data_IF_364521647741
#
_entry.id   IF_364521647741
#
_cell.length_a   1.000
_cell.length_b   1.000
_cell.length_c   1.000
_cell.angle_alpha   90.00
_cell.angle_beta   90.00
_cell.angle_gamma   90.00
#
_symmetry.space_group_name_H-M   'P 1'
#
loop_
_entity.id
_entity.type
_entity.pdbx_description
1 polymer ?
#
# COMPACT_ATOMS: atom_id res chain seq x y z
N UNK A 1 -0.53 -14.25 34.11
CA UNK A 1 0.63 -14.83 33.52
C UNK A 1 1.95 -13.79 32.57
N UNK A 2 1.02 -12.97 31.67
CA UNK A 2 1.68 -11.80 31.14
C UNK A 2 2.54 -10.66 32.28
N UNK A 3 1.35 -10.41 33.12
CA UNK A 3 1.68 -9.43 34.01
C UNK A 3 2.69 -9.43 35.13
N UNK A 4 2.63 -11.12 35.65
CA UNK A 4 3.87 -12.10 36.42
C UNK A 4 5.20 -11.90 35.87
N UNK A 5 4.94 -11.89 34.39
CA UNK A 5 6.27 -12.06 33.51
C UNK A 5 7.34 -10.46 33.61
N UNK A 6 6.21 -9.56 33.71
CA UNK A 6 6.62 -8.08 33.38
C UNK A 6 7.39 -7.72 34.43
N UNK A 7 6.45 -7.90 35.81
CA UNK A 7 6.63 -8.23 37.03
C UNK A 7 7.96 -8.54 37.74
N UNK A 8 8.59 -9.93 37.16
CA UNK A 8 9.72 -10.54 37.43
C UNK A 8 10.59 -9.49 36.83
N UNK A 9 10.67 -9.39 35.55
CA UNK A 9 11.60 -8.74 34.21
C UNK A 9 11.99 -7.77 34.83
N UNK A 10 10.95 -6.76 35.43
CA UNK A 10 11.49 -5.27 35.86
C UNK A 10 11.57 -5.22 37.13
N UNK A 11 11.70 -6.45 38.00
CA UNK A 11 12.49 -6.56 39.31
C UNK A 11 13.79 -6.85 39.23
N UNK A 12 14.23 -8.18 38.09
CA UNK A 12 15.80 -8.27 37.57
C UNK A 12 16.08 -6.75 37.14
N UNK A 13 15.64 -6.22 36.31
CA UNK A 13 16.21 -4.91 35.88
C UNK A 13 16.47 -3.90 37.01
N UNK A 14 15.55 -4.00 38.06
CA UNK A 14 16.20 -2.93 39.29
C UNK A 14 17.22 -3.63 40.11
N UNK A 15 17.27 -4.84 40.21
CA UNK A 15 18.48 -5.66 40.69
C UNK A 15 20.04 -5.37 40.32
N UNK A 16 19.86 -5.37 39.01
CA UNK A 16 20.92 -5.24 37.72
C UNK A 16 21.40 -3.51 38.04
N UNK A 17 20.57 -2.37 37.95
CA UNK A 17 20.97 -1.38 38.12
C UNK A 17 21.25 -1.07 39.75
N UNK A 18 20.80 -1.05 40.70
CA UNK A 18 20.92 -1.02 42.14
C UNK A 18 22.41 -1.88 42.36
N UNK A 19 22.91 -2.79 41.60
CA UNK A 19 24.09 -3.40 41.25
C UNK A 19 24.86 -2.77 40.69
N UNK A 20 24.76 -1.78 39.89
CA UNK A 20 25.23 -0.80 38.91
C UNK A 20 25.31 0.62 39.61
N UNK A 21 24.79 1.08 40.54
CA UNK A 21 24.78 2.07 41.37
C UNK A 21 23.37 3.15 40.92
N UNK A 22 22.94 2.72 39.71
CA UNK A 22 21.47 3.42 39.11
C UNK A 22 20.08 3.48 39.95
N UNK A 23 19.77 4.65 40.13
CA UNK A 23 18.42 4.87 40.36
C UNK A 23 17.12 4.79 39.44
N UNK A 24 17.68 5.44 38.42
CA UNK A 24 16.72 5.50 37.02
C UNK A 24 16.98 4.98 36.15
N UNK A 25 16.39 4.65 35.08
CA UNK A 25 16.65 3.77 33.69
C UNK A 25 17.39 4.54 32.77
N UNK A 26 17.02 6.38 32.95
CA UNK A 26 17.74 7.44 32.20
C UNK A 26 19.35 7.63 32.72
N UNK A 27 19.64 7.39 33.84
CA UNK A 27 20.81 7.24 34.84
C UNK A 27 22.20 6.35 33.75
N UNK A 28 21.40 4.83 33.35
CA UNK A 28 21.72 4.09 32.88
C UNK A 28 21.88 3.86 30.89
N UNK A 29 20.91 4.87 30.57
CA UNK A 29 20.75 5.27 28.62
C UNK A 29 22.00 5.60 28.88
N UNK A 30 23.03 4.87 27.52
CA UNK A 30 23.62 5.56 26.77
C UNK A 30 25.24 4.80 28.06
N UNK A 31 25.09 4.36 28.95
CA UNK A 31 26.39 4.24 29.68
C UNK A 31 27.34 2.98 29.30
N UNK A 32 27.91 3.17 28.05
CA UNK A 32 28.52 2.13 27.47
C UNK A 32 29.85 1.85 28.45
N UNK A 33 30.21 2.44 29.19
CA UNK A 33 31.57 2.31 30.09
C UNK A 33 31.15 1.04 31.50
N UNK A 34 29.89 0.59 31.29
CA UNK A 34 29.46 -0.11 32.39
C UNK A 34 29.44 -1.52 31.32
N UNK A 35 29.76 -1.80 30.18
CA UNK A 35 29.87 -2.44 29.16
C UNK A 35 31.44 -2.87 29.39
N UNK A 36 31.40 -4.38 29.06
CA UNK A 36 33.15 -4.82 28.47
C UNK A 36 32.46 -6.14 27.76
N UNK A 37 33.60 -6.32 26.31
CA UNK A 37 33.59 -8.06 25.91
C UNK A 37 33.95 -8.61 26.67
N UNK A 38 33.37 -9.47 27.18
CA UNK A 38 33.97 -11.00 27.30
C UNK A 38 34.65 -12.04 27.00
N UNK A 39 36.02 -12.45 27.58
CA UNK A 39 36.17 -13.73 26.80
C UNK A 39 35.85 -14.99 26.31
N UNK A 40 35.59 -15.26 25.68
CA UNK A 40 34.62 -16.82 25.69
C UNK A 40 36.07 -18.13 25.99
N UNK A 41 36.16 -18.67 27.12
CA UNK A 41 36.89 -19.52 27.47
C UNK A 41 36.38 -21.15 25.95
N UNK A 42 37.90 -21.86 25.24
CA UNK A 42 37.44 -22.63 24.10
C UNK A 42 36.59 -22.36 22.99
N UNK A 43 36.57 -20.91 22.58
CA UNK A 43 35.94 -20.40 21.59
C UNK A 43 36.77 -19.13 21.16
N UNK A 44 38.13 -20.07 20.34
CA UNK A 44 38.76 -18.59 19.46
C UNK A 44 38.26 -17.99 18.49
N UNK A 45 37.41 -18.43 17.61
CA UNK A 45 36.25 -17.97 16.56
C UNK A 45 35.28 -16.62 16.89
N UNK A 46 34.89 -17.00 18.70
CA UNK A 46 34.05 -16.09 18.96
C UNK A 46 35.09 -14.79 19.53
N UNK A 47 35.95 -14.97 19.67
CA UNK A 47 37.00 -13.99 20.74
C UNK A 47 37.50 -13.52 18.89
N UNK A 48 37.39 -13.42 18.14
CA UNK A 48 37.87 -12.59 16.50
C UNK A 48 36.99 -11.25 16.35
N UNK A 49 35.74 -11.54 17.10
CA UNK A 49 34.57 -9.95 17.45
C UNK A 49 35.48 -8.90 17.88
N UNK A 50 35.24 -8.21 17.07
CA UNK A 50 35.73 -6.36 18.04
C UNK A 50 34.52 -6.03 18.24
N UNK A 51 34.16 -5.49 19.37
CA UNK A 51 32.80 -4.98 19.98
C UNK A 51 33.17 -3.61 20.06
N UNK A 52 34.15 -2.59 20.11
CA UNK A 52 35.03 -1.67 20.40
C UNK A 52 33.98 -0.31 20.00
N UNK A 53 33.65 -0.44 18.55
CA UNK A 53 32.35 0.11 17.84
C UNK A 53 31.60 0.37 18.72
N UNK A 54 30.78 -0.90 19.24
CA UNK A 54 29.41 -0.76 20.07
C UNK A 54 29.92 -0.26 21.47
N UNK A 55 30.59 -0.63 22.21
CA UNK A 55 31.04 0.11 23.30
C UNK A 55 31.62 1.43 23.54
N UNK A 56 31.34 1.75 22.06
CA UNK A 56 33.05 3.17 22.73
C UNK A 56 31.71 4.35 23.25
N UNK A 57 32.07 5.28 24.29
CA UNK A 57 31.60 6.37 24.81
C UNK A 57 31.51 7.65 23.74
N UNK A 58 30.39 8.06 22.96
CA UNK A 58 30.58 8.98 22.20
C UNK A 58 30.31 10.28 22.45
N UNK A 59 30.26 10.53 23.94
CA UNK A 59 30.27 11.57 24.46
C UNK A 59 31.03 11.60 25.36
N UNK A 60 32.47 10.70 25.47
CA UNK A 60 32.86 10.44 26.63
C UNK A 60 33.71 12.08 27.30
N UNK A 61 33.88 12.84 26.21
CA UNK A 61 34.89 14.38 26.32
C UNK A 61 33.50 15.42 27.11
N UNK A 62 32.00 14.77 27.08
CA UNK A 62 31.27 16.04 27.16
C UNK A 62 30.13 15.63 28.15
N UNK A 63 30.72 16.19 29.50
CA UNK A 63 30.02 16.10 30.51
C UNK A 63 28.81 16.59 30.33
N UNK A 64 28.21 17.30 29.74
CA UNK A 64 26.87 18.24 29.75
C UNK A 64 25.87 17.40 28.26
N UNK A 65 26.93 16.60 27.47
CA UNK A 65 25.14 15.61 26.67
C UNK A 65 24.60 14.69 27.54
N UNK A 66 23.37 14.87 27.33
CA UNK A 66 22.08 14.26 27.30
C UNK A 66 22.13 12.50 26.51
N UNK A 67 22.32 11.79 27.29
CA UNK A 67 22.39 10.36 26.90
C UNK A 67 20.77 9.36 26.88
N UNK A 68 19.84 10.43 27.01
CA UNK A 68 18.69 9.91 26.97
C UNK A 68 18.07 10.90 26.04
N UNK A 69 16.46 10.55 25.74
CA UNK A 69 15.22 11.18 24.76
C UNK A 69 15.01 12.48 25.23
N UNK A 70 14.70 13.42 24.72
CA UNK A 70 14.53 14.44 25.90
C UNK A 70 13.54 15.84 24.80
N UNK A 71 13.14 14.69 23.84
CA UNK A 71 11.90 14.95 23.15
C UNK A 71 10.62 14.21 23.64
N UNK A 72 9.27 14.78 23.95
CA UNK A 72 8.39 13.90 24.12
C UNK A 72 7.47 13.48 22.85
N UNK A 73 7.93 14.30 21.89
CA UNK A 73 6.79 13.69 20.74
C UNK A 73 8.43 14.39 19.30
N UNK A 74 8.29 13.99 18.26
CA UNK A 74 8.54 14.51 16.93
C UNK A 74 7.58 15.08 16.08
N UNK A 75 7.52 16.28 16.37
CA UNK A 75 6.28 16.94 15.94
C UNK A 75 6.80 17.89 14.79
N UNK A 76 5.87 17.85 13.20
CA UNK A 76 6.83 18.31 12.28
C UNK A 76 6.94 20.34 12.41
N UNK A 77 8.12 20.45 12.42
CA UNK A 77 8.04 22.17 13.00
C UNK A 77 7.14 23.52 11.84
N UNK A 78 7.07 22.76 10.95
CA UNK A 78 6.35 24.46 10.27
C UNK A 78 5.14 23.32 9.11
N UNK A 79 4.50 24.36 9.10
CA UNK A 79 2.76 24.51 8.10
C UNK A 79 1.81 23.81 9.20
N UNK A 80 0.95 24.37 8.68
CA UNK A 80 -0.60 24.02 8.96
C UNK A 80 -1.60 23.23 8.00
N UNK A 81 -1.09 22.20 7.97
CA UNK A 81 -1.67 20.94 6.68
C UNK A 81 -2.96 21.69 6.13
N UNK A 82 -3.26 21.81 4.82
CA UNK A 82 -4.29 22.06 4.22
C UNK A 82 -5.48 21.08 4.55
N UNK A 83 -5.15 19.82 5.31
CA UNK A 83 -6.57 19.08 5.49
C UNK A 83 -6.98 19.92 7.22
N UNK A 84 -6.31 20.86 8.07
CA UNK A 84 -6.68 21.64 9.28
C UNK A 84 -7.50 22.93 9.10
N UNK A 85 -7.19 23.00 7.51
CA UNK A 85 -8.41 24.36 6.99
C UNK A 85 -9.46 23.69 6.31
N UNK A 86 -9.77 22.75 5.79
CA UNK A 86 -10.80 22.07 5.41
C UNK A 86 -11.40 21.36 6.54
N UNK A 87 -10.98 20.59 7.80
CA UNK A 87 -11.27 20.39 8.62
C UNK A 87 -12.73 21.58 9.68
N UNK A 88 -11.85 22.90 9.64
CA UNK A 88 -12.08 23.72 10.05
C UNK A 88 -13.70 24.40 9.20
N UNK A 89 -13.63 24.24 7.72
CA UNK A 89 -14.55 24.51 6.79
C UNK A 89 -15.50 23.68 6.96
N UNK A 90 -15.47 22.48 7.48
CA UNK A 90 -16.52 21.48 7.49
C UNK A 90 -16.74 20.91 8.40
N UNK A 91 -16.15 21.56 9.64
CA UNK A 91 -16.25 21.31 10.66
C UNK A 91 -18.24 20.84 10.98
N UNK A 92 -19.20 21.56 10.71
CA UNK A 92 -20.56 20.99 10.94
C UNK A 92 -21.37 20.30 9.97
N UNK A 93 -20.66 20.30 9.18
CA UNK A 93 -21.17 19.23 8.15
C UNK A 93 -20.57 18.06 8.36
N UNK A 94 -19.43 17.89 8.69
CA UNK A 94 -19.10 16.26 9.29
C UNK A 94 -20.17 15.92 10.42
N UNK A 95 -19.88 16.96 11.38
CA UNK A 95 -20.78 16.92 12.50
C UNK A 95 -22.27 16.41 12.32
N UNK A 96 -22.89 17.26 11.76
CA UNK A 96 -24.16 16.93 11.52
C UNK A 96 -24.48 16.08 10.50
N UNK A 97 -23.79 15.80 9.50
CA UNK A 97 -23.75 14.75 8.28
C UNK A 97 -24.65 15.55 7.14
N UNK A 98 -24.22 16.63 7.19
CA UNK A 98 -24.73 18.02 6.31
C UNK A 98 -23.70 17.99 4.63
N UNK A 99 -24.31 17.78 3.57
CA UNK A 99 -23.74 17.80 2.43
C UNK A 99 -22.99 19.02 2.22
N UNK A 100 -21.92 19.03 2.02
CA UNK A 100 -21.03 20.31 1.76
C UNK A 100 -19.83 20.28 0.49
N UNK A 101 -19.52 21.03 -0.30
CA UNK A 101 -18.68 21.13 -1.03
C UNK A 101 -17.82 22.63 -0.82
N UNK A 102 -16.39 22.07 -0.92
CA UNK A 102 -15.38 23.14 -0.78
C UNK A 102 -14.41 23.02 -2.15
N UNK A 103 -13.66 24.01 -2.39
CA UNK A 103 -12.79 24.13 -3.76
C UNK A 103 -11.44 24.93 -2.83
N UNK A 104 -10.24 24.21 -2.93
CA UNK A 104 -8.91 24.30 -2.68
C UNK A 104 -7.89 24.38 -4.31
N UNK A 105 -7.07 25.16 -4.26
CA UNK A 105 -5.88 25.01 -5.33
C UNK A 105 -4.75 24.22 -3.79
N UNK A 106 -4.42 23.07 -5.07
CA UNK A 106 -3.25 21.81 -4.05
C UNK A 106 -1.92 21.43 -5.12
N UNK A 107 -0.99 22.06 -4.52
CA UNK A 107 0.71 21.60 -5.25
C UNK A 107 1.10 20.05 -4.78
N UNK A 108 2.37 20.10 -5.33
CA UNK A 108 2.82 18.70 -4.89
C UNK A 108 3.24 18.74 -3.24
N UNK A 109 3.53 20.09 -2.57
CA UNK A 109 3.68 20.03 -1.18
C UNK A 109 2.93 19.56 -0.03
N UNK A 110 1.40 19.32 -1.10
CA UNK A 110 0.09 19.28 -0.20
C UNK A 110 0.13 17.49 -0.39
N UNK A 111 0.74 16.47 0.87
CA UNK A 111 0.80 15.29 1.25
C UNK A 111 -0.73 14.68 2.10
N UNK A 112 -0.54 13.71 1.92
CA UNK A 112 -1.72 13.11 2.42
C UNK A 112 -2.96 13.50 2.88
N UNK A 113 -3.16 14.39 1.76
CA UNK A 113 -4.91 15.84 1.48
C UNK A 113 -5.78 14.54 1.73
N UNK A 114 -6.76 15.05 3.05
CA UNK A 114 -7.92 14.37 3.02
C UNK A 114 -7.89 13.18 3.73
N UNK A 115 -6.35 12.60 4.64
CA UNK A 115 -6.69 11.83 5.32
C UNK A 115 -6.23 12.15 7.03
N UNK A 116 -6.86 13.47 7.19
CA UNK A 116 -7.07 14.11 8.81
C UNK A 116 -8.07 13.88 8.82
N UNK A 117 -8.97 14.71 7.84
CA UNK A 117 -10.37 14.63 7.45
C UNK A 117 -11.19 13.24 7.66
N UNK A 118 -10.58 12.21 7.14
CA UNK A 118 -11.00 11.09 6.91
C UNK A 118 -10.60 10.44 8.17
N UNK A 119 -9.54 10.55 9.11
CA UNK A 119 -10.02 10.34 10.59
C UNK A 119 -10.17 10.95 11.39
N UNK A 120 -11.35 12.28 11.08
CA UNK A 120 -12.14 12.73 12.23
C UNK A 120 -13.57 12.03 12.24
N UNK A 121 -13.83 11.99 10.57
CA UNK A 121 -14.70 10.86 10.14
C UNK A 121 -14.95 9.71 10.64
N UNK A 122 -13.49 8.93 10.42
CA UNK A 122 -13.83 7.66 10.93
C UNK A 122 -14.11 7.37 13.03
N UNK A 123 -12.87 8.64 13.48
CA UNK A 123 -13.14 8.87 15.00
C UNK A 123 -14.66 9.12 15.24
N UNK A 124 -15.89 9.87 14.66
CA UNK A 124 -16.64 10.62 14.58
C UNK A 124 -17.81 9.01 14.59
N UNK A 125 -17.80 8.44 13.29
CA UNK A 125 -18.44 7.73 12.58
C UNK A 125 -18.53 6.26 12.25
N UNK A 126 -17.18 5.49 12.69
CA UNK A 126 -16.54 4.53 12.53
C UNK A 126 -16.02 3.92 11.27
N UNK A 127 -16.62 2.99 11.02
CA UNK A 127 -16.09 2.13 9.56
C UNK A 127 -17.57 3.00 8.77
N UNK A 128 -18.41 2.74 8.78
CA UNK A 128 -20.00 3.23 8.68
C UNK A 128 -19.39 4.50 7.73
N UNK A 129 -18.86 5.47 8.44
CA UNK A 129 -18.73 6.92 7.83
C UNK A 129 -19.97 7.66 7.71
N UNK A 130 -20.26 8.63 6.74
CA UNK A 130 -20.93 9.93 6.28
C UNK A 130 -21.77 9.20 5.10
N UNK A 131 -22.53 9.11 5.07
CA UNK A 131 -23.43 9.31 3.50
C UNK A 131 -23.04 9.71 2.66
N UNK A 132 -23.23 9.44 1.64
CA UNK A 132 -22.68 9.75 0.35
C UNK A 132 -22.55 11.05 -0.34
N UNK A 133 -21.87 11.63 -0.38
CA UNK A 133 -21.87 13.00 -1.25
C UNK A 133 -22.09 14.12 0.26
N UNK A 134 -21.20 14.09 1.13
CA UNK A 134 -21.56 14.63 2.35
C UNK A 134 -20.78 15.43 2.64
N UNK A 135 -19.08 15.02 1.57
CA UNK A 135 -17.95 16.25 1.90
C UNK A 135 -17.54 16.29 0.40
N UNK A 136 -17.66 17.04 -0.52
CA UNK A 136 -16.69 17.24 -1.97
C UNK A 136 -15.92 18.06 -2.07
N UNK A 137 -14.92 17.46 -1.98
CA UNK A 137 -13.61 18.77 -2.28
C UNK A 137 -12.97 18.98 -3.60
N UNK A 138 -13.59 19.67 -4.01
CA UNK A 138 -12.99 20.38 -5.93
C UNK A 138 -11.70 20.79 -5.28
N UNK A 139 -10.45 20.02 -6.17
CA UNK A 139 -9.41 20.23 -5.85
C UNK A 139 -8.32 20.53 -7.23
N UNK A 140 -7.39 21.71 -7.42
CA UNK A 140 -7.40 21.88 -9.01
C UNK A 140 -5.71 22.53 -8.39
N UNK A 141 -5.53 21.81 -9.39
CA UNK A 141 -3.52 21.39 -9.59
C UNK A 141 -2.70 20.18 -9.43
N UNK A 142 -1.44 19.89 -8.93
CA UNK A 142 -0.88 18.49 -8.21
C UNK A 142 -0.96 18.50 -6.78
N UNK A 143 -1.87 17.12 -6.60
CA UNK A 143 -1.58 16.45 -5.90
C UNK A 143 -0.12 15.97 -5.27
N UNK A 144 -0.07 16.23 -3.91
CA UNK A 144 1.62 15.32 -3.80
C UNK A 144 1.26 14.02 -3.35
N UNK A 145 2.21 12.89 -2.55
CA UNK A 145 1.80 11.86 -2.49
C UNK A 145 0.60 11.28 -1.00
N UNK A 146 0.09 10.41 -1.58
CA UNK A 146 -0.81 10.06 -0.54
C UNK A 146 -2.01 10.47 -0.79
N UNK A 147 -2.41 11.24 -1.79
CA UNK A 147 -3.50 11.59 -1.91
C UNK A 147 -4.83 10.76 -1.82
N UNK A 148 -5.88 11.49 -0.81
CA UNK A 148 -7.18 10.72 -0.68
C UNK A 148 -6.66 8.95 0.35
N UNK A 149 -5.47 9.09 1.32
CA UNK A 149 -4.95 8.00 2.06
C UNK A 149 -5.52 7.97 2.69
N UNK A 150 -6.52 6.16 3.38
CA UNK A 150 -7.16 6.14 4.15
C UNK A 150 -8.71 6.84 3.94
N UNK A 151 -9.11 6.98 2.52
CA UNK A 151 -10.24 7.77 2.41
C UNK A 151 -11.52 6.97 3.24
N UNK A 152 -12.41 7.82 3.66
CA UNK A 152 -13.54 6.71 4.14
C UNK A 152 -14.72 7.37 3.60
N UNK A 153 -16.35 6.25 4.11
CA UNK A 153 -17.22 6.69 2.89
C UNK A 153 -17.71 8.16 3.52
N UNK A 154 -18.79 8.93 2.65
CA UNK A 154 -18.95 9.91 1.96
C UNK A 154 -18.38 10.92 1.72
N UNK A 155 -16.71 10.76 1.61
CA UNK A 155 -16.04 12.32 0.94
C UNK A 155 -15.76 11.94 -0.31
N UNK A 156 -15.53 12.70 -1.16
CA UNK A 156 -15.59 12.92 -2.54
C UNK A 156 -14.68 13.94 -2.79
N UNK A 157 -13.56 13.69 -3.24
CA UNK A 157 -12.26 14.04 -4.14
C UNK A 157 -12.44 14.26 -5.24
N UNK A 158 -11.91 15.29 -6.03
CA UNK A 158 -12.06 15.72 -7.48
C UNK A 158 -11.19 16.36 -7.51
N UNK A 159 -9.98 15.69 -8.05
CA UNK A 159 -8.42 16.44 -8.77
C UNK A 159 -8.53 16.61 -9.92
N UNK A 160 -8.89 18.09 -10.45
CA UNK A 160 -8.92 18.86 -11.79
C UNK A 160 -6.93 19.16 -12.12
N UNK A 161 -6.23 18.11 -12.68
CA UNK A 161 -4.67 18.40 -12.35
C UNK A 161 -3.92 16.69 -13.11
N UNK A 162 -3.42 16.63 -11.60
CA UNK A 162 -2.53 15.14 -11.39
C UNK A 162 -2.38 14.61 -10.24
N UNK A 163 -1.86 13.18 -9.63
CA UNK A 163 -1.69 13.37 -8.60
C UNK A 163 0.00 12.49 -8.67
N UNK A 164 0.70 12.30 -7.55
CA UNK A 164 1.97 12.17 -7.51
C UNK A 164 1.54 10.28 -7.05
N UNK A 165 2.81 9.83 -6.53
CA UNK A 165 2.08 8.36 -5.88
C UNK A 165 0.96 7.92 -4.77
N UNK A 166 0.63 6.65 -4.69
CA UNK A 166 -0.22 6.00 -3.52
C UNK A 166 -1.26 7.17 -3.38
N UNK A 167 -2.16 7.64 -4.60
CA UNK A 167 -3.40 7.87 -4.48
C UNK A 167 -4.01 6.99 -4.48
N UNK A 168 -5.17 6.96 -3.25
CA UNK A 168 -6.24 5.99 -2.64
C UNK A 168 -5.78 4.99 -1.88
N UNK A 169 -4.35 5.15 -1.57
CA UNK A 169 -3.74 4.55 -0.50
C UNK A 169 -4.05 3.91 0.43
N UNK A 170 -5.09 3.21 0.60
CA UNK A 170 -5.85 1.78 1.58
C UNK A 170 -7.15 2.97 2.28
N UNK A 171 -7.56 3.00 1.25
CA UNK A 171 -8.76 3.43 1.10
C UNK A 171 -9.90 3.05 1.37
N UNK A 172 -10.63 2.89 2.12
CA UNK A 172 -11.94 2.03 3.06
C UNK A 172 -13.21 2.62 2.80
N UNK A 173 -13.17 3.74 1.66
CA UNK A 173 -14.51 3.99 1.34
C UNK A 173 -14.11 5.54 0.64
N UNK A 174 -15.26 5.94 -0.11
CA UNK A 174 -15.30 7.36 -0.85
C UNK A 174 -15.00 7.35 -1.89
N UNK A 175 -15.17 7.99 -2.61
CA UNK A 175 -14.86 8.11 -4.57
C UNK A 175 -13.87 9.52 -4.56
N UNK A 176 -12.60 8.99 -5.39
CA UNK A 176 -11.54 9.62 -6.01
C UNK A 176 -11.62 9.88 -7.48
N UNK A 177 -11.78 11.10 -8.31
CA UNK A 177 -12.18 11.47 -9.50
C UNK A 177 -10.51 12.18 -9.84
N UNK A 178 -9.52 11.37 -10.63
CA UNK A 178 -8.56 12.75 -11.45
C UNK A 178 -8.65 12.81 -12.90
N UNK A 179 -8.87 14.53 -13.57
CA UNK A 179 -9.19 14.35 -14.75
C UNK A 179 -8.29 15.70 -14.90
N UNK A 180 -7.98 15.56 -16.06
CA UNK A 180 -6.74 16.53 -16.79
C UNK A 180 -7.40 18.09 -16.38
N UNK A 181 -6.45 19.24 -16.91
CA UNK A 181 -7.32 20.40 -17.14
C UNK A 181 -7.35 20.35 -18.03
N UNK A 182 -8.68 21.31 -18.18
CA UNK A 182 -9.65 21.35 -19.42
C UNK A 182 -8.55 21.66 -20.70
N UNK A 183 -7.31 22.19 -20.34
CA UNK A 183 -7.12 23.33 -21.19
C UNK A 183 -5.88 22.40 -21.79
N UNK A 184 -5.68 21.26 -21.88
CA UNK A 184 -4.44 20.09 -22.06
C UNK A 184 -4.63 19.97 -23.15
N UNK A 185 -3.32 19.80 -23.78
CA UNK A 185 -2.78 19.42 -25.38
C UNK A 185 -2.13 18.00 -25.80
N UNK A 186 -2.49 17.39 -25.14
CA UNK A 186 -1.76 15.95 -24.64
C UNK A 186 -3.32 15.43 -24.93
N UNK A 187 -3.04 13.69 -25.43
CA UNK A 187 -4.33 12.79 -25.40
C UNK A 187 -4.33 11.84 -24.12
N UNK A 188 -4.84 12.14 -23.02
CA UNK A 188 -5.64 11.46 -22.11
C UNK A 188 -4.96 9.89 -21.66
N UNK A 189 -5.19 9.65 -22.36
CA UNK A 189 -5.16 7.41 -22.55
C UNK A 189 -3.68 7.58 -22.64
N UNK A 190 -2.92 8.12 -23.66
CA UNK A 190 -1.84 8.37 -23.86
C UNK A 190 -0.32 8.71 -22.52
N UNK A 191 -0.94 9.46 -21.64
CA UNK A 191 -0.17 10.66 -20.68
C UNK A 191 -0.32 9.86 -19.14
N UNK A 192 0.43 10.00 -17.96
CA UNK A 192 0.43 9.58 -16.99
C UNK A 192 -0.43 11.25 -16.04
N UNK A 193 -1.87 10.33 -15.81
CA UNK A 193 -2.25 11.47 -14.63
C UNK A 193 -2.24 11.00 -13.27
N UNK A 194 -1.86 10.16 -12.80
CA UNK A 194 -1.47 9.62 -11.49
C UNK A 194 -0.18 8.46 -11.69
N UNK A 195 0.67 8.72 -9.77
CA UNK A 195 1.90 7.71 -10.10
C UNK A 195 1.52 6.35 -9.90
N UNK A 196 2.43 5.98 -9.07
CA UNK A 196 2.45 4.51 -8.65
C UNK A 196 1.99 4.24 -7.28
N UNK A 197 1.75 2.41 -7.56
CA UNK A 197 1.31 2.10 -6.05
C UNK A 197 0.05 2.47 -5.27
N UNK A 198 -0.58 3.29 -6.64
CA UNK A 198 -2.31 3.56 -6.23
C UNK A 198 -2.90 2.14 -5.86
N UNK A 199 -4.24 2.81 -4.83
CA UNK A 199 -5.07 2.15 -4.26
C UNK A 199 -4.23 1.12 -3.25
N UNK A 200 -3.14 1.34 -3.12
CA UNK A 200 -2.36 0.35 -2.24
C UNK A 200 -2.92 0.05 -1.00
N UNK A 201 -3.63 -1.40 -1.37
CA UNK A 201 -4.47 -1.81 0.05
C UNK A 201 -5.50 -1.47 0.46
N UNK A 202 -6.12 -0.72 -0.61
CA UNK A 202 -7.95 -0.52 -0.36
C UNK A 202 -9.10 -1.42 0.20
N UNK A 203 -9.50 -1.50 0.79
CA UNK A 203 -10.50 -1.91 1.17
C UNK A 203 -12.09 -1.80 0.59
N UNK A 204 -12.29 -0.59 0.26
CA UNK A 204 -13.43 -0.37 -0.32
C UNK A 204 -13.41 0.70 -0.79
N UNK A 205 -14.19 1.59 -1.82
CA UNK A 205 -14.10 3.06 -2.00
C UNK A 205 -13.98 2.92 -3.71
N UNK A 206 -13.63 3.88 -4.27
CA UNK A 206 -13.93 4.24 -6.04
C UNK A 206 -13.26 5.18 -6.63
N UNK A 207 -12.28 4.67 -7.26
CA UNK A 207 -11.21 5.23 -8.25
C UNK A 207 -11.45 5.69 -10.05
N UNK A 208 -11.44 6.99 -9.94
CA UNK A 208 -11.83 7.12 -11.38
C UNK A 208 -10.52 8.00 -12.31
N UNK A 209 -9.99 7.76 -13.41
CA UNK A 209 -9.06 8.14 -13.84
C UNK A 209 -8.29 8.74 -15.23
N UNK A 210 -8.96 9.72 -15.42
CA UNK A 210 -8.75 9.97 -17.00
C UNK A 210 -7.37 10.08 -17.37
N UNK A 211 -6.48 9.31 -17.54
CA UNK A 211 -5.38 9.07 -17.78
C UNK A 211 -4.64 7.85 -17.31
N UNK A 212 -3.23 7.82 -17.53
CA UNK A 212 -2.40 6.64 -17.25
C UNK A 212 -2.19 6.24 -15.98
N UNK A 213 -2.01 5.42 -14.86
CA UNK A 213 -1.30 5.40 -13.84
C UNK A 213 0.25 4.73 -13.92
N UNK A 214 0.72 4.97 -13.21
CA UNK A 214 2.41 4.45 -12.70
C UNK A 214 2.46 2.61 -12.81
N UNK A 215 3.37 2.50 -12.36
CA UNK A 215 3.72 1.14 -11.64
C UNK A 215 2.82 0.46 -10.58
N UNK A 216 2.32 -0.62 -10.42
CA UNK A 216 2.01 -1.58 -8.84
C UNK A 216 1.05 -0.63 -9.00
N UNK A 217 -0.08 -0.63 -9.79
CA UNK A 217 -1.77 0.16 -9.53
C UNK A 217 -2.56 -1.25 -9.19
N UNK A 218 -3.23 -0.39 -7.81
CA UNK A 218 -3.79 -1.45 -7.58
C UNK A 218 -3.38 -2.42 -6.89
N UNK A 219 -2.32 -2.61 -6.55
CA UNK A 219 -0.95 -3.73 -5.38
C UNK A 219 -1.89 -3.85 -3.98
N UNK A 220 -2.09 -5.25 -3.76
CA UNK A 220 -2.84 -5.26 -2.71
C UNK A 220 -4.26 -4.97 -2.53
N UNK A 221 -4.86 -4.66 -3.69
CA UNK A 221 -6.08 -3.96 -3.81
C UNK A 221 -7.12 -4.92 -3.30
N UNK A 222 -7.73 -5.31 -2.14
CA UNK A 222 -9.01 -6.26 -1.34
C UNK A 222 -10.04 -5.67 -1.51
N UNK A 223 -10.67 -4.83 -2.43
CA UNK A 223 -12.26 -4.44 -2.16
C UNK A 223 -12.42 -2.81 -3.16
N UNK A 224 -11.47 -2.37 -3.56
CA UNK A 224 -11.40 -1.00 -4.22
C UNK A 224 -12.02 -0.97 -5.49
N UNK A 225 -12.86 -0.21 -5.84
CA UNK A 225 -13.12 0.00 -7.54
C UNK A 225 -11.77 0.41 -8.22
N UNK A 226 -11.56 0.75 -9.65
CA UNK A 226 -11.27 1.49 -10.38
C UNK A 226 -11.22 1.57 -11.59
N UNK A 227 -10.83 2.78 -11.96
CA UNK A 227 -11.09 2.79 -13.65
C UNK A 227 -10.19 3.82 -14.07
N UNK A 228 -9.02 3.17 -14.77
CA UNK A 228 -7.82 3.55 -15.25
C UNK A 228 -7.56 3.38 -17.17
N UNK A 229 -7.10 4.59 -17.80
CA UNK A 229 -6.92 4.61 -19.24
C UNK A 229 -5.27 3.87 -19.50
N UNK A 230 -4.95 3.13 -18.48
CA UNK A 230 -3.50 2.29 -18.60
C UNK A 230 -2.70 2.53 -17.30
N UNK A 231 -1.80 1.72 -17.75
CA UNK A 231 -0.81 1.42 -16.23
C UNK A 231 0.45 1.22 -16.42
N UNK A 232 1.04 0.94 -15.85
CA UNK A 232 2.89 0.23 -15.87
C UNK A 232 3.26 -1.16 -15.56
N UNK A 233 4.18 -1.56 -14.94
CA UNK A 233 4.19 -3.15 -14.74
C UNK A 233 3.88 -3.20 -13.28
N UNK A 234 3.44 -4.71 -13.02
CA UNK A 234 3.15 -5.17 -11.77
C UNK A 234 1.78 -4.56 -11.40
N UNK A 235 0.82 -4.47 -12.38
CA UNK A 235 -0.67 -4.05 -12.04
C UNK A 235 -1.21 -5.10 -11.49
N UNK A 236 -2.61 -5.08 -10.67
CA UNK A 236 -3.44 -5.76 -9.84
C UNK A 236 -2.16 -6.92 -8.70
N UNK A 237 -0.81 -6.89 -8.56
CA UNK A 237 -0.02 -7.55 -7.79
C UNK A 237 -0.91 -7.64 -6.52
N UNK A 238 -0.52 -8.88 -6.14
CA UNK A 238 -1.36 -9.25 -4.85
C UNK A 238 -2.59 -8.84 -4.59
N UNK A 239 -3.49 -8.62 -5.52
CA UNK A 239 -4.71 -8.19 -5.22
C UNK A 239 -5.60 -9.65 -4.61
N UNK A 240 -6.37 -9.54 -3.86
CA UNK A 240 -7.09 -10.27 -2.95
C UNK A 240 -8.85 -10.04 -3.05
N UNK A 241 -9.15 -9.05 -3.48
CA UNK A 241 -10.55 -8.35 -4.10
C UNK A 241 -10.80 -7.01 -4.85
N UNK A 242 -11.82 -6.93 -4.60
CA UNK A 242 -12.39 -5.53 -5.74
C UNK A 242 -12.43 -5.43 -7.03
N UNK A 243 -12.16 -4.39 -8.04
CA UNK A 243 -12.81 -4.46 -9.36
C UNK A 243 -11.53 -3.62 -10.04
N UNK A 244 -10.81 -4.10 -11.32
CA UNK A 244 -10.33 -2.99 -11.83
C UNK A 244 -10.42 -3.10 -13.25
N UNK A 245 -10.79 -1.74 -13.83
CA UNK A 245 -11.08 -1.83 -15.06
C UNK A 245 -9.60 -0.89 -15.77
N UNK A 246 -8.97 -1.04 -16.43
CA UNK A 246 -7.86 -0.85 -17.51
C UNK A 246 -8.50 -0.61 -18.55
N UNK A 247 -8.52 0.67 -19.28
CA UNK A 247 -9.16 1.19 -20.50
C UNK A 247 -8.02 1.19 -21.40
N UNK A 248 -6.64 0.44 -21.55
CA UNK A 248 -5.97 0.55 -22.32
C UNK A 248 -4.18 -0.43 -21.63
N UNK A 249 -3.27 0.25 -22.61
CA UNK A 249 -1.73 -0.64 -22.12
C UNK A 249 -2.19 -0.92 -20.70
N UNK A 250 -1.76 -2.48 -20.76
CA UNK A 250 -0.94 -2.39 -19.58
C UNK A 250 0.60 -2.76 -19.43
N UNK A 251 1.32 -2.68 -18.42
CA UNK A 251 2.58 -3.18 -18.28
C UNK A 251 3.09 -4.81 -18.19
N UNK A 252 4.24 -5.10 -17.64
CA UNK A 252 4.66 -6.27 -17.65
C UNK A 252 4.02 -6.94 -16.36
N UNK A 253 4.00 -8.74 -16.34
CA UNK A 253 3.68 -8.82 -14.86
C UNK A 253 2.41 -8.81 -14.19
N UNK A 254 1.38 -8.18 -14.79
CA UNK A 254 -0.19 -8.01 -14.11
C UNK A 254 -0.04 -9.43 -13.74
N UNK A 255 -0.90 -9.17 -12.76
CA UNK A 255 -1.86 -9.86 -11.82
C UNK A 255 -0.83 -11.17 -11.21
N UNK A 256 0.13 -10.68 -10.63
CA UNK A 256 1.10 -11.63 -10.05
C UNK A 256 0.88 -11.47 -8.57
N UNK A 257 0.56 -12.81 -7.91
CA UNK A 257 0.50 -13.22 -6.69
C UNK A 257 -1.35 -12.91 -6.61
N UNK A 258 -1.71 -12.09 -7.65
CA UNK A 258 -3.30 -12.27 -7.29
C UNK A 258 -3.91 -13.25 -7.27
N UNK A 259 -4.76 -12.98 -6.26
CA UNK A 259 -5.79 -13.97 -5.36
C UNK A 259 -6.88 -14.05 -5.20
N UNK A 260 -7.49 -12.77 -5.20
CA UNK A 260 -9.23 -12.50 -5.64
C UNK A 260 -9.36 -11.65 -6.30
N UNK A 261 -10.44 -11.15 -6.90
CA UNK A 261 -11.26 -9.82 -7.15
C UNK A 261 -11.70 -10.46 -8.96
N UNK A 262 -11.83 -9.10 -9.57
CA UNK A 262 -11.69 -9.07 -11.04
C UNK A 262 -11.61 -7.98 -11.70
N UNK A 263 -10.22 -8.37 -12.66
CA UNK A 263 -9.61 -7.10 -13.60
C UNK A 263 -10.29 -7.69 -15.20
N UNK A 264 -10.64 -5.90 -15.82
CA UNK A 264 -10.99 -6.25 -17.59
C UNK A 264 -9.72 -4.99 -17.77
N UNK A 265 -9.08 -5.74 -18.80
CA UNK A 265 -8.23 -4.64 -19.73
C UNK A 265 -9.13 -4.88 -21.41
N UNK A 266 -8.88 -3.70 -21.60
CA UNK A 266 -8.83 -3.41 -22.98
C UNK A 266 -7.59 -3.40 -23.89
N UNK A 267 -7.69 -3.87 -24.47
CA UNK A 267 -6.76 -4.85 -25.50
C UNK A 267 -6.69 -4.59 -26.68
N UNK A 268 -6.30 -3.43 -27.03
CA UNK A 268 -6.60 -2.95 -28.68
C UNK A 268 -5.48 -3.90 -29.59
N UNK A 269 -4.07 -4.24 -29.33
CA UNK A 269 -2.93 -4.23 -29.99
C UNK A 269 -2.87 -5.61 -29.35
N UNK A 270 -3.65 -6.78 -28.53
CA UNK A 270 -3.60 -8.28 -28.59
C UNK A 270 -2.28 -8.18 -27.69
N UNK A 271 -1.79 -7.37 -26.90
CA UNK A 271 -0.14 -7.68 -26.55
C UNK A 271 -0.64 -8.17 -25.31
N UNK A 272 -1.38 -7.83 -24.16
CA UNK A 272 -2.24 -8.16 -22.73
C UNK A 272 -1.91 -9.75 -22.80
N UNK A 273 -2.08 -10.72 -23.50
CA UNK A 273 -1.65 -12.41 -23.44
C UNK A 273 0.11 -12.32 -23.37
N UNK A 274 0.63 -11.69 -23.44
CA UNK A 274 2.13 -11.57 -23.27
C UNK A 274 2.49 -10.99 -22.14
N UNK A 275 1.84 -10.30 -21.21
CA UNK A 275 2.10 -9.64 -19.75
C UNK A 275 1.72 -9.51 -18.88
N UNK A 276 0.30 -10.85 -18.86
CA UNK A 276 -0.01 -11.03 -17.64
C UNK A 276 0.66 -12.41 -17.09
N UNK A 277 0.62 -12.22 -15.75
CA UNK A 277 1.84 -13.59 -15.25
C UNK A 277 0.62 -14.70 -14.72
N UNK A 278 0.88 -15.50 -15.52
CA UNK A 278 -0.38 -16.89 -15.28
C UNK A 278 -0.07 -18.13 -14.43
N UNK A 279 0.68 -17.24 -13.47
CA UNK A 279 0.49 -18.43 -11.94
C UNK A 279 -0.44 -18.94 -11.54
N UNK A 280 -1.27 -17.56 -11.28
CA UNK A 280 -2.22 -17.61 -10.20
C UNK A 280 -3.74 -16.96 -10.64
N UNK A 281 -3.41 -16.18 -12.34
CA UNK A 281 -4.68 -15.66 -12.83
C UNK A 281 -4.64 -16.06 -14.55
N UNK A 282 -5.50 -16.42 -14.75
CA UNK A 282 -6.17 -16.64 -16.40
C UNK A 282 -6.31 -15.33 -16.99
N UNK A 283 -6.79 -14.97 -17.77
CA UNK A 283 -7.31 -14.19 -19.46
C UNK A 283 -7.79 -14.85 -19.94
N UNK A 284 -9.14 -14.55 -20.56
CA UNK A 284 -10.46 -14.65 -21.46
C UNK A 284 -10.87 -13.50 -21.44
N UNK A 285 -11.57 -14.18 -22.79
CA UNK A 285 -12.49 -12.98 -23.79
C UNK A 285 -13.65 -12.71 -23.01
N UNK A 286 -14.29 -11.56 -23.04
CA UNK A 286 -15.77 -11.49 -22.36
C UNK A 286 -16.74 -12.34 -23.22
N UNK A 287 -17.54 -12.92 -22.46
CA UNK A 287 -18.49 -13.88 -23.34
C UNK A 287 -19.63 -13.90 -22.19
N UNK A 288 -20.05 -13.47 -21.62
CA UNK A 288 -21.45 -13.54 -20.42
C UNK A 288 -21.89 -12.07 -20.39
N UNK A 289 -23.09 -11.98 -20.06
CA UNK A 289 -24.18 -10.93 -19.93
C UNK A 289 -24.04 -9.92 -18.44
N UNK A 290 -23.42 -10.93 -17.28
CA UNK A 290 -23.25 -10.07 -16.09
C UNK A 290 -21.99 -9.00 -15.67
N UNK A 291 -20.90 -9.71 -15.93
CA UNK A 291 -19.90 -9.26 -16.05
C UNK A 291 -19.76 -8.04 -17.31
N UNK A 292 -20.42 -8.17 -18.24
CA UNK A 292 -20.66 -6.97 -19.74
C UNK A 292 -21.64 -5.82 -18.40
N UNK A 293 -22.21 -6.02 -18.22
CA UNK A 293 -23.18 -5.53 -17.18
C UNK A 293 -22.38 -3.87 -16.47
N UNK A 294 -21.73 -4.50 -15.70
CA UNK A 294 -20.83 -4.20 -14.78
C UNK A 294 -19.92 -3.56 -15.11
N UNK A 295 -18.70 -4.46 -16.46
CA UNK A 295 -17.82 -3.69 -17.03
C UNK A 295 -18.34 -1.93 -18.28
N UNK A 296 -19.75 -2.21 -18.45
CA UNK A 296 -20.37 -0.80 -18.99
C UNK A 296 -20.32 -0.04 -17.89
N UNK A 297 -21.52 -0.01 -17.18
CA UNK A 297 -21.49 0.34 -16.01
C UNK A 297 -20.51 1.46 -15.27
N UNK A 298 -19.00 0.85 -15.32
CA UNK A 298 -18.04 1.29 -14.69
C UNK A 298 -17.26 2.11 -15.70
N UNK A 299 -17.73 1.92 -16.97
CA UNK A 299 -16.94 2.92 -18.02
C UNK A 299 -18.13 4.03 -18.34
N UNK A 300 -19.01 3.90 -17.80
CA UNK A 300 -20.11 5.08 -18.12
C UNK A 300 -20.06 5.78 -17.17
N UNK A 301 -19.90 5.64 -15.88
CA UNK A 301 -19.32 6.28 -14.52
C UNK A 301 -17.55 7.10 -14.47
N UNK A 302 -17.22 6.13 -15.26
CA UNK A 302 -15.78 6.93 -15.72
C UNK A 302 -15.95 8.04 -16.73
N UNK A 303 -16.93 7.47 -17.68
CA UNK A 303 -16.80 8.95 -19.09
C UNK A 303 -17.95 10.17 -18.22
N UNK A 304 -18.39 9.86 -17.21
CA UNK A 304 -19.63 10.67 -16.72
C UNK A 304 -19.17 11.72 -15.77
N UNK A 305 -17.99 11.04 -14.51
CA UNK A 305 -17.11 11.47 -13.62
C UNK A 305 -16.02 11.82 -14.12
N UNK A 306 -15.42 11.67 -15.47
CA UNK A 306 -14.14 11.83 -15.84
C UNK A 306 -13.68 13.39 -17.02
N UNK A 307 -15.48 13.34 -17.92
CA UNK A 307 -15.16 13.72 -19.34
C UNK A 307 -14.34 13.05 -20.26
N UNK A 308 -13.98 11.52 -19.74
CA UNK A 308 -13.16 10.86 -20.54
C UNK A 308 -13.35 10.67 -21.97
N UNK A 309 -12.66 11.11 -23.10
CA UNK A 309 -12.98 10.73 -24.12
C UNK A 309 -12.78 9.36 -25.19
N UNK A 310 -11.83 8.88 -24.46
CA UNK A 310 -11.88 7.16 -24.44
C UNK A 310 -12.85 6.47 -23.86
N UNK A 311 -13.29 6.97 -22.97
CA UNK A 311 -14.74 5.90 -22.28
C UNK A 311 -16.02 6.19 -23.55
N UNK A 312 -16.08 7.65 -23.77
CA UNK A 312 -17.27 8.04 -24.65
C UNK A 312 -16.88 7.32 -26.24
N UNK A 313 -15.94 7.15 -26.72
CA UNK A 313 -15.81 6.42 -27.96
C UNK A 313 -15.99 5.05 -27.45
N UNK A 314 -15.26 4.45 -26.74
CA UNK A 314 -15.77 2.97 -26.40
C UNK A 314 -17.44 2.48 -26.33
N UNK A 315 -17.72 3.23 -25.57
CA UNK A 315 -19.48 3.30 -25.29
C UNK A 315 -20.29 3.68 -26.41
N UNK A 316 -20.05 4.90 -27.46
CA UNK A 316 -20.91 4.73 -28.80
C UNK A 316 -20.01 3.52 -29.88
N UNK A 317 -19.33 2.73 -29.63
CA UNK A 317 -19.21 1.31 -30.53
C UNK A 317 -18.82 0.04 -28.96
N UNK A 318 -20.24 -0.20 -28.11
CA UNK A 318 -19.60 -0.41 -27.20
C UNK A 318 -19.33 -2.23 -27.60
N UNK A 319 -20.60 -2.46 -28.67
CA UNK A 319 -20.18 -3.66 -29.08
C UNK A 319 -18.97 -4.28 -29.68
N UNK A 320 -18.59 -3.34 -30.67
CA UNK A 320 -17.17 -3.48 -31.11
C UNK A 320 -15.94 -3.25 -30.50
N UNK A 321 -16.05 -2.77 -29.45
CA UNK A 321 -15.16 -2.84 -28.21
C UNK A 321 -14.92 -4.20 -27.59
N UNK A 322 -15.97 -5.05 -27.15
CA UNK A 322 -16.49 -5.62 -26.14
C UNK A 322 -15.43 -7.00 -26.24
N UNK A 323 -14.91 -7.02 -28.07
CA UNK A 323 -14.07 -8.21 -28.41
C UNK A 323 -12.77 -7.92 -27.77
N UNK A 324 -12.60 -6.55 -27.88
CA UNK A 324 -11.12 -6.17 -27.40
C UNK A 324 -10.64 -6.08 -25.54
N UNK A 325 -11.89 -6.37 -24.73
CA UNK A 325 -11.60 -6.25 -23.58
C UNK A 325 -11.13 -8.45 -23.19
N UNK A 326 -10.11 -8.16 -22.23
CA UNK A 326 -9.99 -9.31 -21.30
C UNK A 326 -10.46 -9.43 -20.00
N UNK A 327 -11.18 -10.08 -19.57
CA UNK A 327 -11.50 -10.64 -18.33
C UNK A 327 -10.66 -11.74 -17.55
N UNK A 328 -9.91 -10.95 -16.58
CA UNK A 328 -8.96 -11.34 -15.65
C UNK A 328 -9.13 -11.93 -14.11
N UNK A 329 -9.40 -13.20 -14.20
CA UNK A 329 -9.96 -13.91 -12.61
C UNK A 329 -8.59 -14.51 -12.22
N UNK A 330 -8.62 -15.00 -11.07
CA UNK A 330 -7.98 -15.93 -10.24
C UNK A 330 -8.72 -17.14 -10.53
N UNK A 331 -7.38 -18.01 -10.83
CA UNK A 331 -7.63 -19.71 -10.44
C UNK A 331 -7.03 -20.23 -9.54
N UNK A 332 -7.23 -21.22 -9.03
CA UNK A 332 -6.34 -22.21 -8.38
C UNK A 332 -5.33 -23.11 -9.38
N UNK A 333 -4.12 -22.61 -8.96
CA UNK A 333 -3.05 -23.27 -9.38
C UNK A 333 -3.52 -24.76 -9.85
N UNK A 334 -3.31 -25.15 -10.68
CA UNK A 334 -3.47 -27.11 -10.94
C UNK A 334 -2.04 -27.70 -9.83
N UNK A 335 -2.52 -28.63 -9.55
CA UNK A 335 -0.97 -29.16 -8.46
C UNK A 335 -0.55 -29.99 -9.55
N UNK A 336 0.60 -30.07 -9.86
CA UNK A 336 1.23 -30.65 -10.83
C UNK A 336 1.59 -31.85 -10.49
N UNK A 337 1.32 -33.09 -10.84
CA UNK A 337 2.00 -34.54 -9.80
C UNK A 337 3.13 -34.47 -9.70
N UNK A 338 3.64 -34.52 -8.72
CA UNK A 338 5.14 -34.78 -8.35
C UNK A 338 5.33 -35.93 -9.47
N UNK A 339 6.22 -35.68 -10.60
CA UNK A 339 6.88 -37.17 -10.61
C UNK A 339 7.87 -37.89 -9.91
N UNK A 340 7.29 -38.55 -9.40
CA UNK A 340 8.32 -39.67 -8.62
C UNK A 340 9.25 -39.95 -9.88
N UNK A 341 10.30 -39.11 -9.83
CA UNK A 341 11.85 -39.24 -10.27
C UNK A 341 11.94 -41.00 -9.34
N UNK A 342 12.23 -42.07 -10.64
CA UNK A 342 12.71 -43.18 -10.35
C UNK A 342 13.75 -43.06 -9.84
N UNK A 343 13.86 -43.61 -7.97
CA UNK A 343 15.53 -43.68 -7.44
C UNK A 343 15.77 -45.06 -7.99
N UNK A 344 16.98 -45.03 -9.14
CA UNK A 344 18.10 -46.03 -9.76
C UNK A 344 18.19 -46.52 -8.35
N UNK A 345 18.19 -47.83 -7.53
CA UNK A 345 18.23 -48.58 -6.64
C UNK A 345 20.09 -48.62 -7.22
N UNK A 346 20.65 -47.85 -6.60
CA UNK A 346 22.22 -47.82 -6.43
C UNK A 346 22.89 -48.73 -5.15
N UNK A 347 23.12 -50.14 -5.55
CA UNK A 347 23.84 -51.21 -4.77
C UNK A 347 24.05 -50.39 -3.50
N UNK A 348 23.63 -51.07 -2.50
CA UNK A 348 23.99 -50.93 -0.74
C UNK A 348 25.73 -51.96 -0.73
N UNK A 349 26.32 -51.02 -0.49
CA UNK A 349 27.31 -51.41 -0.25
C UNK A 349 27.29 -50.95 1.51
N UNK A 350 27.23 -52.62 1.93
CA UNK A 350 27.55 -52.79 3.30
C UNK A 350 28.74 -52.59 3.98
N UNK A 351 29.26 -51.70 4.84
CA UNK A 351 30.54 -51.59 5.87
C UNK A 351 30.11 -51.78 7.03
N UNK A 352 30.14 -53.00 7.38
CA UNK A 352 30.26 -53.06 8.90
C UNK A 352 31.78 -52.96 8.97
N UNK A 353 32.28 -51.92 10.29
CA UNK A 353 32.98 -52.47 11.41
C UNK A 353 33.27 -51.07 12.25
N UNK A 354 33.58 -51.89 13.88
CA UNK A 354 34.06 -51.06 14.95
C UNK A 354 33.36 -49.93 15.69
N UNK A 355 32.59 -51.19 16.30
CA UNK A 355 32.49 -50.66 17.83
C UNK A 355 33.06 -51.18 18.84
N UNK A 356 34.16 -50.76 19.39
CA UNK A 356 34.61 -51.35 20.44
C UNK A 356 35.46 -50.31 21.10
N UNK A 357 35.08 -49.20 22.38
CA UNK A 357 34.75 -49.14 23.54
C UNK A 357 35.43 -48.60 24.53
N UNK A 358 35.20 -47.44 25.73
CA UNK A 358 36.21 -46.93 26.07
C UNK A 358 36.67 -47.58 27.47
N UNK A 359 37.80 -47.42 27.78
CA UNK A 359 38.44 -47.75 28.68
C UNK A 359 38.80 -46.10 29.84
N UNK A 360 38.89 -46.43 31.18
CA UNK A 360 39.63 -45.37 31.77
C UNK A 360 41.01 -45.81 32.12
#
# INVERSE_FOLDING_TARGET
NVVNFFNAVAEEVREIMARLGFRTIDEMVGRTQCLRQRLIEGHPKANTLDLSRLITDVVKDDPTAVRYATRDRNDPEHDQPLDDIILQDAEESIRDAKPVKLSYKVDNTNRSLATKVSGEVAYQYGEEGLPEGTLELDLTGTAGQSFGAFLTSGIRLVLTGEGNDYVGKSMSGGEIIVRPMPDHLFIPEKNSIIGNTVMYGATAGTLFANGRAGERFCVRNSGGTAVVEGIGDHGCEYMTGGTVVVLGSTGKNFGAGMTGGIAFVYDEENKFPGRYNNQLVGAERLTGTDDESILKDLVTKHAEKTGSPLAARLLADWHGSLGQFWKVTPHIPEAKPIEEKKVEEGKTIITEAITASPKA
#
